data_IF_691173783028
#
_entry.id   IF_691173783028
#
_cell.length_a   1.000
_cell.length_b   1.000
_cell.length_c   1.000
_cell.angle_alpha   90.00
_cell.angle_beta   90.00
_cell.angle_gamma   90.00
#
_symmetry.space_group_name_H-M   'P 1'
#
loop_
_entity.id
_entity.type
_entity.pdbx_description
1 polymer ?
#
# COMPACT_ATOMS: atom_id res chain seq x y z
N UNK A 1 10.03 -8.27 5.97
CA UNK A 1 9.23 -7.94 5.02
C UNK A 1 8.84 -8.94 4.36
N UNK A 2 7.56 -9.23 4.70
CA UNK A 2 6.54 -10.37 3.85
C UNK A 2 6.35 -9.44 3.12
N UNK A 3 6.22 -10.04 2.01
CA UNK A 3 5.39 -9.54 0.50
C UNK A 3 4.41 -10.69 0.31
N UNK A 4 3.24 -10.77 0.47
CA UNK A 4 2.41 -11.55 0.11
C UNK A 4 1.28 -10.95 -1.18
N UNK A 5 1.14 -12.22 -1.93
CA UNK A 5 1.06 -12.26 -3.53
C UNK A 5 -0.81 -12.24 -3.13
N UNK A 6 -1.21 -11.58 -3.89
CA UNK A 6 -2.82 -12.51 -4.13
C UNK A 6 -3.43 -12.03 -5.78
N UNK A 7 -4.25 -13.28 -6.38
CA UNK A 7 -4.32 -13.60 -7.70
C UNK A 7 -6.01 -12.66 -7.49
N UNK A 8 -6.27 -11.39 -8.21
CA UNK A 8 -7.38 -10.52 -8.31
C UNK A 8 -8.15 -10.71 -9.63
N UNK A 9 -9.24 -11.34 -9.84
CA UNK A 9 -9.73 -10.99 -11.00
C UNK A 9 -11.30 -11.79 -11.01
N UNK A 10 -11.41 -11.85 -12.11
CA UNK A 10 -13.06 -12.62 -12.22
C UNK A 10 -13.72 -12.38 -14.07
N UNK A 11 -15.26 -12.83 -14.00
CA UNK A 11 -15.67 -11.86 -14.84
C UNK A 11 -16.06 -10.74 -15.16
N UNK A 12 -15.92 -9.85 -15.99
CA UNK A 12 -16.37 -8.39 -16.02
C UNK A 12 -17.00 -7.94 -16.95
N UNK A 13 -18.22 -6.99 -16.92
CA UNK A 13 -19.20 -6.65 -17.63
C UNK A 13 -18.96 -6.34 -19.18
N UNK A 14 -17.34 -5.62 -19.12
CA UNK A 14 -17.05 -5.82 -20.66
C UNK A 14 -15.34 -6.11 -20.40
N UNK A 15 -14.74 -5.80 -22.13
CA UNK A 15 -13.62 -5.96 -22.43
C UNK A 15 -12.47 -4.67 -21.95
N UNK A 16 -12.59 -3.71 -21.43
CA UNK A 16 -11.93 -2.85 -20.87
C UNK A 16 -11.52 -3.04 -19.22
N UNK A 17 -12.26 -4.47 -18.74
CA UNK A 17 -12.19 -4.61 -17.28
C UNK A 17 -11.95 -3.67 -16.37
N UNK A 18 -13.39 -2.75 -16.67
CA UNK A 18 -13.32 -1.87 -15.20
C UNK A 18 -14.44 -1.93 -14.30
N UNK A 19 -15.17 -2.79 -14.59
CA UNK A 19 -16.39 -3.30 -13.65
C UNK A 19 -16.82 -5.15 -13.57
N UNK A 20 -17.03 -5.76 -12.75
CA UNK A 20 -17.04 -6.60 -12.38
C UNK A 20 -18.59 -7.38 -12.83
N UNK A 21 -18.80 -8.51 -13.69
CA UNK A 21 -20.36 -8.71 -14.39
C UNK A 21 -21.23 -9.05 -12.66
N UNK A 22 -22.27 -8.56 -12.62
CA UNK A 22 -23.05 -8.25 -11.26
C UNK A 22 -22.69 -6.94 -10.26
N UNK A 23 -21.94 -6.38 -10.34
CA UNK A 23 -21.50 -5.25 -9.89
C UNK A 23 -21.23 -5.76 -8.45
N UNK A 24 -20.38 -7.47 -7.88
CA UNK A 24 -19.87 -7.18 -7.08
C UNK A 24 -18.21 -6.34 -7.35
N UNK A 25 -17.72 -7.23 -6.04
CA UNK A 25 -16.40 -7.08 -5.98
C UNK A 25 -15.26 -7.83 -6.49
N UNK A 26 -14.05 -8.25 -6.92
CA UNK A 26 -13.69 -9.23 -7.94
C UNK A 26 -13.34 -10.21 -6.78
N UNK A 27 -12.86 -11.10 -7.27
CA UNK A 27 -12.29 -12.42 -6.91
C UNK A 27 -11.60 -12.93 -6.55
N UNK A 28 -10.74 -12.86 -5.02
CA UNK A 28 -9.68 -12.97 -4.29
C UNK A 28 -8.61 -13.81 -4.11
N UNK A 29 -7.67 -14.61 -4.43
CA UNK A 29 -6.97 -15.73 -4.17
C UNK A 29 -6.10 -15.47 -3.48
N UNK A 30 -5.62 -15.93 -2.83
CA UNK A 30 -4.49 -16.11 -1.80
C UNK A 30 -4.77 -15.88 -0.07
N UNK A 31 -4.12 -16.00 0.52
CA UNK A 31 -2.46 -15.50 0.63
C UNK A 31 -1.38 -16.31 0.18
N UNK A 32 -0.83 -15.44 -0.90
CA UNK A 32 0.37 -16.87 -1.56
C UNK A 32 1.63 -15.85 -0.77
N UNK A 33 2.40 -16.59 -0.34
CA UNK A 33 4.25 -16.40 0.31
C UNK A 33 5.21 -16.18 -0.82
N UNK A 34 4.72 -16.68 -2.18
CA UNK A 34 5.77 -16.01 -3.25
C UNK A 34 4.79 -15.76 -4.51
N UNK A 35 5.75 -14.96 -4.96
CA UNK A 35 5.03 -14.77 -6.82
C UNK A 35 4.98 -15.84 -7.26
N UNK A 36 5.69 -16.83 -7.19
CA UNK A 36 5.91 -18.18 -8.13
C UNK A 36 4.71 -18.70 -7.84
N UNK A 37 4.10 -19.23 -6.39
CA UNK A 37 2.59 -19.50 -6.60
C UNK A 37 1.37 -18.76 -6.96
N UNK A 38 1.34 -17.76 -6.34
CA UNK A 38 0.37 -16.72 -7.13
C UNK A 38 0.68 -17.10 -8.73
N UNK A 39 2.05 -16.99 -9.47
CA UNK A 39 1.43 -17.13 -10.86
C UNK A 39 1.19 -18.16 -10.92
N UNK A 40 1.13 -19.78 -10.48
CA UNK A 40 0.30 -20.91 -11.10
C UNK A 40 -0.81 -20.64 -10.62
N UNK A 41 -1.37 -20.49 -9.46
CA UNK A 41 -2.90 -20.12 -9.40
C UNK A 41 -3.26 -19.53 -10.82
N UNK A 42 -2.94 -18.13 -11.10
CA UNK A 42 -3.47 -16.82 -12.07
C UNK A 42 -3.45 -17.59 -13.39
N UNK A 43 -2.26 -18.77 -13.64
CA UNK A 43 -2.09 -19.15 -15.17
C UNK A 43 -3.07 -20.24 -14.60
N UNK A 44 -3.36 -21.07 -13.88
CA UNK A 44 -4.21 -22.09 -13.98
C UNK A 44 -5.62 -21.70 -13.95
N UNK A 45 -5.98 -20.19 -13.47
CA UNK A 45 -7.03 -19.25 -13.53
C UNK A 45 -7.54 -18.88 -14.73
N UNK A 46 -6.59 -18.67 -15.69
CA UNK A 46 -5.90 -17.65 -16.62
C UNK A 46 -6.77 -19.27 -18.04
N UNK A 47 -5.87 -20.06 -18.16
CA UNK A 47 -5.81 -21.31 -18.55
C UNK A 47 -7.72 -22.24 -18.39
N UNK A 48 -8.15 -22.18 -17.48
CA UNK A 48 -9.21 -22.33 -16.96
C UNK A 48 -10.64 -21.46 -18.05
N UNK A 49 -10.57 -20.53 -17.58
CA UNK A 49 -11.21 -19.59 -18.82
C UNK A 49 -10.53 -18.93 -20.08
N UNK A 50 -9.79 -19.64 -20.49
CA UNK A 50 -9.03 -19.58 -21.85
C UNK A 50 -9.92 -18.62 -22.78
N UNK A 51 -10.98 -19.11 -23.08
CA UNK A 51 -12.35 -18.74 -23.90
C UNK A 51 -13.25 -17.72 -23.97
N UNK A 52 -12.39 -16.94 -22.83
CA UNK A 52 -14.03 -16.50 -22.44
C UNK A 52 -13.28 -14.92 -22.28
N UNK A 53 -13.41 -13.76 -23.00
CA UNK A 53 -12.60 -13.26 -23.31
C UNK A 53 -13.29 -11.65 -21.92
N UNK A 54 -14.19 -12.19 -21.06
CA UNK A 54 -14.66 -11.04 -20.11
C UNK A 54 -13.98 -11.22 -18.62
N UNK A 55 -13.13 -12.73 -19.32
CA UNK A 55 -12.77 -13.22 -17.54
C UNK A 55 -11.21 -12.91 -17.53
N UNK A 56 -10.60 -11.89 -16.35
CA UNK A 56 -9.24 -11.58 -16.43
C UNK A 56 -8.68 -11.79 -14.67
N UNK A 57 -7.58 -12.59 -14.92
CA UNK A 57 -7.27 -12.24 -13.14
C UNK A 57 -5.49 -11.75 -13.42
N UNK A 58 -5.20 -10.95 -12.64
CA UNK A 58 -4.10 -10.21 -12.21
C UNK A 58 -3.35 -10.33 -10.94
N UNK A 59 -2.20 -10.13 -10.80
CA UNK A 59 -1.49 -10.59 -9.50
C UNK A 59 -1.50 -9.30 -8.75
N UNK A 60 -1.96 -9.15 -7.74
CA UNK A 60 -2.17 -8.07 -6.97
C UNK A 60 -0.26 -8.54 -5.81
N UNK A 61 0.03 -7.27 -5.39
CA UNK A 61 1.23 -7.34 -4.59
C UNK A 61 1.64 -6.56 -3.35
N UNK A 62 0.87 -7.89 -1.86
CA UNK A 62 0.39 -6.58 -0.46
C UNK A 62 2.03 -6.54 -0.49
N UNK A 63 2.41 -5.48 -0.07
CA UNK A 63 3.90 -5.35 1.13
C UNK A 63 3.08 -5.06 1.87
N UNK A 64 2.99 -6.20 3.07
CA UNK A 64 2.99 -6.23 4.25
C UNK A 64 3.90 -5.30 5.25
N UNK A 65 4.57 -3.74 4.71
CA UNK A 65 5.13 -3.22 5.30
C UNK A 65 4.77 -2.09 6.23
N UNK A 66 4.68 -1.93 7.64
CA UNK A 66 4.26 -1.27 8.62
C UNK A 66 4.89 0.27 8.22
N UNK A 67 3.63 0.86 7.57
CA UNK A 67 4.44 2.54 7.22
C UNK A 67 4.06 3.24 8.91
N UNK A 68 5.12 3.86 8.99
CA UNK A 68 5.31 5.26 10.13
C UNK A 68 5.86 6.39 9.95
N UNK A 69 4.45 7.43 10.44
CA UNK A 69 4.95 8.85 9.98
C UNK A 69 5.49 8.93 11.33
N UNK A 70 6.87 9.43 11.47
CA UNK A 70 8.19 9.93 12.14
C UNK A 70 8.39 11.27 12.05
N UNK A 71 8.41 12.18 13.60
CA UNK A 71 8.93 13.58 13.18
C UNK A 71 8.74 14.03 14.29
N UNK A 72 8.91 15.67 14.49
CA UNK A 72 8.20 16.56 15.53
C UNK A 72 9.66 17.85 15.26
N UNK A 73 9.24 18.40 16.28
CA UNK A 73 9.88 19.53 16.20
C UNK A 73 11.94 19.42 16.67
N UNK A 74 13.07 19.92 15.65
CA UNK A 74 14.41 19.04 16.00
C UNK A 74 14.81 20.82 16.39
N UNK A 75 16.38 20.99 16.67
CA UNK A 75 16.92 21.58 17.15
C UNK A 75 17.55 22.59 16.49
N UNK A 76 17.59 22.29 14.95
CA UNK A 76 17.95 23.18 14.28
C UNK A 76 17.72 22.18 12.68
N UNK A 77 17.52 23.05 11.77
CA UNK A 77 17.22 22.67 9.91
C UNK A 77 18.31 21.75 9.09
N UNK A 78 18.99 21.11 10.34
CA UNK A 78 19.82 19.88 9.64
C UNK A 78 18.95 19.13 10.03
N UNK A 79 18.10 18.86 10.94
CA UNK A 79 17.06 17.67 11.56
C UNK A 79 17.77 16.39 11.76
N UNK A 80 18.87 17.05 12.77
CA UNK A 80 19.70 15.77 13.42
C UNK A 80 19.44 15.74 14.88
N UNK A 81 19.45 16.94 15.38
CA UNK A 81 19.02 15.99 17.01
C UNK A 81 17.78 17.34 17.22
N UNK A 82 17.08 16.65 18.11
CA UNK A 82 15.63 17.34 18.69
C UNK A 82 15.49 18.39 19.75
N UNK A 83 14.48 19.04 19.55
CA UNK A 83 14.49 20.07 20.15
C UNK A 83 14.84 20.03 21.72
N UNK A 84 15.15 20.46 22.66
CA UNK A 84 15.64 19.79 23.82
C UNK A 84 14.40 19.74 24.90
N UNK A 85 14.07 18.55 25.19
CA UNK A 85 12.73 18.08 25.52
C UNK A 85 11.92 17.61 25.12
N UNK A 86 12.04 17.34 24.13
CA UNK A 86 10.79 16.80 23.10
C UNK A 86 11.53 15.41 22.37
N UNK A 87 10.66 14.66 22.40
CA UNK A 87 10.75 13.19 21.94
C UNK A 87 10.19 12.80 20.33
N UNK A 88 10.63 12.42 19.05
CA UNK A 88 10.01 12.27 18.70
C UNK A 88 9.02 11.56 17.88
N UNK A 89 7.56 12.31 17.77
CA UNK A 89 6.42 11.35 17.86
C UNK A 89 6.17 10.61 16.44
N UNK A 90 5.68 9.35 16.51
CA UNK A 90 5.63 8.53 15.64
C UNK A 90 4.16 8.04 15.84
N UNK A 91 3.50 7.66 14.47
CA UNK A 91 2.38 8.08 14.33
C UNK A 91 2.11 6.54 13.25
N UNK A 92 1.57 5.39 13.57
CA UNK A 92 1.14 4.20 13.08
C UNK A 92 0.78 3.03 13.80
N UNK A 93 0.74 1.59 13.33
CA UNK A 93 1.42 1.47 11.88
C UNK A 93 0.09 1.26 10.62
N UNK A 94 0.50 1.80 9.66
CA UNK A 94 -0.47 1.88 8.86
C UNK A 94 0.21 1.06 7.18
N UNK A 95 -0.90 -0.02 7.16
CA UNK A 95 -1.05 -0.74 5.89
C UNK A 95 -0.46 -0.43 4.67
N UNK A 96 -0.82 0.49 4.41
CA UNK A 96 -0.32 1.16 3.22
C UNK A 96 0.38 2.94 3.38
N UNK A 97 1.02 2.69 2.55
CA UNK A 97 1.53 4.30 1.91
C UNK A 97 1.32 5.30 1.49
N UNK A 98 -0.03 5.19 1.06
CA UNK A 98 -0.97 6.30 0.87
C UNK A 98 -1.50 6.64 2.29
N UNK A 99 -2.06 5.79 3.14
CA UNK A 99 -2.28 6.18 4.81
C UNK A 99 -1.51 7.13 5.58
N UNK A 100 -0.13 6.58 5.22
CA UNK A 100 0.93 7.18 5.80
C UNK A 100 1.38 8.68 4.87
N UNK A 101 1.21 8.54 3.52
CA UNK A 101 1.12 9.83 3.02
C UNK A 101 0.27 10.94 3.08
N UNK A 102 -0.75 10.35 3.70
CA UNK A 102 -1.48 11.69 4.20
C UNK A 102 -1.72 11.72 5.06
N UNK A 103 -1.79 11.10 6.07
CA UNK A 103 -1.38 11.95 7.35
C UNK A 103 0.33 12.39 7.40
N UNK A 104 0.92 12.40 6.90
CA UNK A 104 2.67 12.77 6.77
C UNK A 104 1.56 14.27 5.87
N UNK A 105 1.37 14.32 5.10
CA UNK A 105 1.17 15.55 4.48
C UNK A 105 0.19 16.68 5.54
N UNK A 106 -0.43 15.95 5.80
CA UNK A 106 -1.17 16.76 7.34
C UNK A 106 -0.32 17.40 7.96
N UNK A 107 0.37 16.83 8.62
CA UNK A 107 1.35 17.37 9.66
C UNK A 107 2.32 18.27 9.08
N UNK A 108 2.74 18.35 7.72
CA UNK A 108 3.66 18.95 6.83
C UNK A 108 3.11 20.19 7.10
N UNK A 109 1.69 20.27 6.14
CA UNK A 109 0.63 21.65 5.90
C UNK A 109 0.46 21.90 7.05
N UNK A 110 0.42 21.62 8.31
CA UNK A 110 0.04 21.96 10.14
C UNK A 110 1.28 22.96 10.55
N UNK A 111 2.32 22.42 10.11
CA UNK A 111 3.68 22.95 10.55
C UNK A 111 4.12 23.57 9.46
N UNK A 112 3.71 24.01 8.04
CA UNK A 112 4.29 24.82 7.25
C UNK A 112 5.55 25.93 7.12
N UNK A 113 4.95 26.45 7.78
CA UNK A 113 5.50 27.86 8.75
C UNK A 113 6.90 27.44 9.81
N UNK A 114 6.91 26.44 10.35
CA UNK A 114 7.65 26.22 11.33
C UNK A 114 9.18 25.45 10.92
N UNK A 115 10.08 25.81 10.44
CA UNK A 115 11.25 25.74 9.74
C UNK A 115 12.09 24.17 10.23
N UNK A 116 12.19 24.20 12.06
CA UNK A 116 12.39 23.20 12.65
C UNK A 116 11.64 21.99 12.52
N UNK A 117 10.26 21.84 12.38
CA UNK A 117 9.00 20.85 12.15
C UNK A 117 9.42 20.02 10.91
N UNK A 118 9.77 18.41 11.29
CA UNK A 118 9.73 17.84 9.57
C UNK A 118 9.27 15.98 9.82
N UNK A 119 8.56 16.09 9.26
CA UNK A 119 7.69 14.58 9.43
C UNK A 119 8.68 13.72 8.41
N UNK A 120 8.89 12.61 8.46
CA UNK A 120 9.65 11.58 7.05
C UNK A 120 8.60 10.17 7.60
N UNK A 121 8.41 9.51 6.52
CA UNK A 121 7.77 8.01 6.28
C UNK A 121 8.71 7.09 6.38
N UNK A 122 8.57 6.20 7.76
CA UNK A 122 9.77 5.41 7.86
C UNK A 122 8.90 3.88 7.42
N UNK A 123 9.85 2.62 7.44
CA UNK A 123 8.65 1.44 6.99
C UNK A 123 9.22 0.33 7.68
N UNK A 124 8.82 -0.33 8.64
CA UNK A 124 9.21 -1.46 9.62
C UNK A 124 8.83 -2.79 9.17
#
# INVERSE_FOLDING_TARGET
MAKTFWVVGGEYADTDFIMIAGGGAPERHGPFAAYDDAKDEWARLSWEHIDDAHVRYTIDTEDARAYWVVGGEYADTGFVDMASGQQEERYGPFQSYKEAQALWQQMSWKHIDDAHVRYRIDHV
#
